data_IF_474539983378
#
_entry.id   IF_474539983378
#
_cell.length_a   1.000
_cell.length_b   1.000
_cell.length_c   1.000
_cell.angle_alpha   90.00
_cell.angle_beta   90.00
_cell.angle_gamma   90.00
#
_symmetry.space_group_name_H-M   'P 1'
#
loop_
_entity.id
_entity.type
_entity.pdbx_description
1 polymer ?
#
# COMPACT_ATOMS: atom_id res chain seq x y z
N UNK A 1 -15.01 -16.11 -0.46
CA UNK A 1 -13.92 -15.16 -1.13
C UNK A 1 -14.30 -13.61 -1.24
N UNK A 2 -13.71 -12.77 -0.87
CA UNK A 2 -13.88 -11.40 -0.99
C UNK A 2 -13.73 -11.26 -2.39
N UNK A 3 -14.49 -9.81 -2.77
CA UNK A 3 -14.41 -9.52 -4.06
C UNK A 3 -13.41 -8.43 -4.10
N UNK A 4 -12.79 -7.86 -5.43
CA UNK A 4 -11.97 -6.86 -5.01
C UNK A 4 -12.44 -5.50 -4.99
N UNK A 5 -13.62 -5.28 -5.16
CA UNK A 5 -14.16 -3.82 -4.26
C UNK A 5 -14.43 -3.99 -2.82
N UNK A 6 -14.79 -5.42 -2.16
CA UNK A 6 -14.83 -5.23 -1.05
C UNK A 6 -13.54 -5.51 -0.25
N UNK A 7 -12.12 -5.75 -1.19
CA UNK A 7 -10.75 -5.84 -0.49
C UNK A 7 -10.16 -4.15 -0.87
N UNK A 8 -11.08 -3.46 -1.66
CA UNK A 8 -11.09 -1.74 -1.81
C UNK A 8 -11.27 -1.20 -0.73
N UNK A 9 -12.83 -1.53 -0.47
CA UNK A 9 -13.53 -0.98 0.66
C UNK A 9 -12.74 -1.30 1.90
N UNK A 10 -12.23 -2.61 2.34
CA UNK A 10 -11.44 -2.67 3.44
C UNK A 10 -10.50 -2.36 4.16
N UNK A 11 -9.28 -1.73 2.22
CA UNK A 11 -8.46 -1.05 2.54
C UNK A 11 -8.67 0.66 3.05
N UNK A 12 -9.18 0.49 1.99
CA UNK A 12 -9.69 2.37 2.20
C UNK A 12 -10.25 2.67 3.90
N UNK A 13 -10.99 1.57 4.46
CA UNK A 13 -11.42 2.46 5.77
C UNK A 13 -10.14 1.72 6.94
N UNK A 14 -8.90 1.42 6.44
CA UNK A 14 -7.62 1.60 7.41
C UNK A 14 -7.39 3.25 7.88
N UNK A 15 -7.28 3.17 8.84
CA UNK A 15 -7.22 4.55 9.54
C UNK A 15 -5.24 4.43 9.71
N UNK A 16 -4.85 5.32 9.33
CA UNK A 16 -3.06 5.31 9.23
C UNK A 16 -3.07 6.52 10.50
N UNK A 17 -2.15 6.18 11.10
CA UNK A 17 -2.10 6.86 12.81
C UNK A 17 -1.63 8.22 13.03
N UNK A 18 -0.36 8.53 11.34
CA UNK A 18 0.06 10.20 11.86
C UNK A 18 -0.62 10.89 11.35
N UNK A 19 -1.93 10.62 10.26
CA UNK A 19 -2.59 11.96 9.71
C UNK A 19 -4.14 11.39 10.23
N UNK A 20 -4.65 10.36 11.24
CA UNK A 20 -5.80 9.76 11.88
C UNK A 20 -7.00 9.88 10.84
N UNK A 21 -6.51 9.67 9.66
CA UNK A 21 -7.46 9.65 8.30
C UNK A 21 -7.15 7.93 7.86
N UNK A 22 -9.03 8.28 6.92
CA UNK A 22 -8.94 6.72 6.20
C UNK A 22 -7.85 6.93 4.81
N UNK A 23 -6.96 5.51 4.76
CA UNK A 23 -6.35 5.52 3.35
C UNK A 23 -7.44 5.69 2.43
N UNK A 24 -8.74 5.86 1.77
CA UNK A 24 -9.83 6.65 1.11
C UNK A 24 -9.66 7.81 1.19
N UNK A 25 -10.18 8.30 2.62
CA UNK A 25 -10.29 9.88 2.58
C UNK A 25 -8.58 10.08 1.93
N UNK A 26 -7.34 9.96 2.48
CA UNK A 26 -6.37 10.21 1.76
C UNK A 26 -5.99 10.22 0.32
N UNK A 27 -7.16 9.85 -0.64
CA UNK A 27 -6.41 9.09 -1.71
C UNK A 27 -5.57 8.36 -1.93
N UNK A 28 -4.82 7.24 -1.18
CA UNK A 28 -4.27 6.41 -0.98
C UNK A 28 -4.33 5.24 -1.92
N UNK A 29 -5.52 4.49 -2.08
CA UNK A 29 -5.90 3.08 -2.75
C UNK A 29 -5.93 3.75 -4.11
N UNK A 30 -5.01 3.06 -4.60
CA UNK A 30 -5.06 2.99 -6.25
C UNK A 30 -5.93 2.28 -6.90
N UNK A 31 -5.34 0.66 -6.64
CA UNK A 31 -6.00 -0.48 -7.16
C UNK A 31 -6.15 -1.51 -6.69
N UNK A 32 -7.09 -2.43 -6.42
CA UNK A 32 -6.67 -3.46 -5.86
C UNK A 32 -7.39 -4.59 -7.02
N UNK A 33 -7.06 -5.55 -7.13
CA UNK A 33 -7.10 -7.03 -7.97
C UNK A 33 -6.89 -8.50 -6.95
N UNK A 34 -7.87 -9.25 -7.17
CA UNK A 34 -7.86 -10.54 -6.64
C UNK A 34 -8.23 -11.46 -7.81
N UNK A 35 -7.36 -12.40 -7.82
CA UNK A 35 -7.31 -13.86 -8.64
C UNK A 35 -7.49 -14.93 -7.56
N UNK A 36 -8.55 -15.59 -7.26
CA UNK A 36 -8.84 -17.10 -6.15
C UNK A 36 -8.39 -16.38 -5.19
N UNK A 37 -7.16 -16.66 -4.53
CA UNK A 37 -6.28 -16.35 -3.62
C UNK A 37 -5.58 -15.30 -3.34
N UNK A 38 -4.83 -15.24 -4.33
CA UNK A 38 -4.21 -13.85 -4.96
C UNK A 38 -4.75 -12.62 -5.11
N UNK A 39 -4.19 -12.11 -4.29
CA UNK A 39 -4.57 -10.31 -3.91
C UNK A 39 -3.86 -9.79 -3.91
N UNK A 40 -3.83 -8.38 -4.68
CA UNK A 40 -2.90 -7.09 -5.47
C UNK A 40 -3.61 -5.72 -4.70
N UNK A 41 -2.72 -4.79 -3.49
CA UNK A 41 -3.27 -3.52 -3.19
C UNK A 41 -1.92 -2.65 -3.51
N UNK A 42 -2.40 -2.04 -4.49
CA UNK A 42 -1.65 -0.59 -4.87
C UNK A 42 -1.77 0.24 -4.16
N UNK A 43 -1.22 1.17 -3.22
CA UNK A 43 -1.33 1.86 -2.45
C UNK A 43 -0.04 3.87 -3.03
N UNK A 44 -0.35 4.80 -3.04
CA UNK A 44 0.37 5.88 -4.00
C UNK A 44 0.05 6.52 -2.87
N UNK A 45 1.48 7.33 -2.57
CA UNK A 45 1.19 8.38 -1.17
C UNK A 45 1.20 9.48 -1.63
N UNK A 46 0.20 9.81 -0.83
CA UNK A 46 0.31 12.12 -1.08
C UNK A 46 1.69 13.18 -1.64
N UNK A 47 2.51 12.44 -0.42
CA UNK A 47 3.76 13.15 -0.66
C UNK A 47 4.92 12.16 -0.49
N UNK A 48 5.91 12.41 -1.49
CA UNK A 48 7.62 12.25 -1.37
C UNK A 48 8.14 11.37 -0.32
N UNK A 49 7.73 12.34 0.53
CA UNK A 49 8.51 12.28 2.25
C UNK A 49 7.63 11.76 3.20
N UNK A 50 6.54 10.96 2.76
CA UNK A 50 5.77 9.99 3.78
C UNK A 50 6.86 9.48 4.59
N UNK A 51 6.39 9.60 6.04
CA UNK A 51 7.65 9.65 7.02
C UNK A 51 8.27 7.88 7.09
N UNK A 52 6.75 7.24 7.30
CA UNK A 52 7.11 5.21 6.89
C UNK A 52 6.38 4.33 6.36
N UNK A 53 6.70 4.50 5.16
CA UNK A 53 6.13 3.98 4.01
C UNK A 53 6.07 2.03 4.07
N UNK A 54 7.06 1.73 5.50
CA UNK A 54 6.21 0.46 5.64
C UNK A 54 5.63 0.07 6.48
N UNK A 55 5.67 0.62 7.44
CA UNK A 55 4.83 0.79 8.42
C UNK A 55 3.17 0.97 8.25
N UNK A 56 3.17 1.72 6.95
CA UNK A 56 1.67 2.14 5.82
C UNK A 56 1.24 0.36 6.02
N UNK A 57 2.43 -0.25 5.02
CA UNK A 57 2.47 -1.71 4.30
C UNK A 57 2.28 -2.50 5.51
N UNK A 58 2.54 -2.49 6.41
CA UNK A 58 2.56 -2.97 7.59
C UNK A 58 0.75 -3.32 8.13
N UNK A 59 0.23 -2.09 8.87
CA UNK A 59 -0.87 -1.67 8.95
C UNK A 59 -1.73 -2.30 7.70
N UNK A 60 -1.71 -1.81 6.68
CA UNK A 60 -2.78 -2.89 5.51
C UNK A 60 -2.75 -4.27 5.55
N UNK A 61 -1.77 -4.84 5.79
CA UNK A 61 -1.23 -6.45 5.46
C UNK A 61 -1.70 -6.65 7.15
N UNK A 62 -2.07 -6.17 7.76
CA UNK A 62 -2.40 -6.74 9.05
C UNK A 62 -3.96 -7.12 9.61
N UNK A 63 -4.65 -5.58 8.36
CA UNK A 63 -5.98 -5.49 8.35
C UNK A 63 -6.63 -6.11 7.29
N UNK A 64 -5.81 -7.04 6.43
CA UNK A 64 -6.52 -7.75 5.51
C UNK A 64 -6.35 -9.15 5.96
N UNK A 65 -5.31 -9.05 6.57
CA UNK A 65 -4.99 -10.88 7.16
C UNK A 65 -6.01 -11.06 8.34
N UNK A 66 -6.76 -10.23 8.98
CA UNK A 66 -7.60 -9.78 9.99
C UNK A 66 -8.76 -10.45 9.56
N UNK A 67 -8.84 -9.44 8.44
CA UNK A 67 -10.47 -9.50 7.47
C UNK A 67 -10.85 -10.85 6.42
N UNK A 68 -9.84 -11.13 5.83
CA UNK A 68 -9.68 -11.88 4.95
C UNK A 68 -8.59 -12.90 4.94
N UNK A 69 -8.04 -13.68 6.30
CA UNK A 69 -6.69 -14.37 6.04
C UNK A 69 -6.62 -15.58 5.15
N UNK A 70 -7.49 -15.61 4.50
CA UNK A 70 -7.29 -16.82 3.12
C UNK A 70 -6.60 -16.02 2.07
N UNK A 71 -6.61 -14.44 1.98
CA UNK A 71 -6.04 -14.09 0.85
C UNK A 71 -4.20 -13.93 1.12
N UNK A 72 -3.65 -14.29 -0.07
CA UNK A 72 -1.87 -13.98 -0.12
C UNK A 72 -1.86 -12.50 -0.88
N UNK A 73 -1.99 -11.26 -0.14
CA UNK A 73 -1.79 -9.84 -0.35
C UNK A 73 -0.46 -9.96 -0.77
N UNK A 74 0.17 -9.32 -1.72
CA UNK A 74 1.07 -8.29 -2.52
C UNK A 74 0.56 -6.71 -2.23
N UNK A 75 1.33 -6.05 -1.40
CA UNK A 75 1.03 -4.49 -1.43
C UNK A 75 2.28 -3.87 -1.92
N UNK A 76 1.51 -3.01 -3.19
CA UNK A 76 2.68 -2.06 -3.39
C UNK A 76 2.55 -0.65 -3.26
N UNK A 77 3.59 0.33 -2.80
CA UNK A 77 3.74 1.39 -1.96
C UNK A 77 4.51 1.69 -3.43
N UNK A 78 3.39 3.19 -3.63
CA UNK A 78 4.14 3.99 -4.49
C UNK A 78 4.21 5.12 -4.32
N UNK A 79 5.76 6.29 -4.59
CA UNK A 79 5.51 7.68 -4.37
C UNK A 79 5.96 8.60 -5.44
N UNK A 80 4.97 9.16 -5.75
CA UNK A 80 4.90 10.44 -7.04
C UNK A 80 5.81 11.34 -6.91
N UNK A 81 7.18 11.43 -7.33
CA UNK A 81 7.60 13.17 -7.32
C UNK A 81 7.15 13.83 -8.62
N UNK A 82 6.24 14.58 -8.13
CA UNK A 82 6.19 15.55 -9.72
C UNK A 82 7.06 16.49 -9.48
N UNK A 83 8.50 16.24 -10.32
CA UNK A 83 9.16 16.91 -10.37
C UNK A 83 8.80 17.90 -11.27
N UNK A 84 8.94 18.96 -10.73
CA UNK A 84 9.12 20.24 -12.39
C UNK A 84 10.31 20.09 -13.09
N UNK A 85 9.82 19.75 -14.31
CA UNK A 85 11.07 18.99 -15.91
C UNK A 85 12.31 20.98 -15.80
N UNK A 86 12.49 21.17 -14.88
CA UNK A 86 14.02 22.07 -15.30
C UNK A 86 15.23 21.97 -14.75
N UNK A 87 16.39 21.44 -15.96
CA UNK A 87 17.51 20.48 -15.47
C UNK A 87 18.02 21.40 -14.71
N UNK A 88 18.71 19.98 -14.31
CA UNK A 88 19.64 20.23 -12.75
C UNK A 88 19.50 18.63 -12.05
N UNK A 89 21.09 18.18 -12.86
CA UNK A 89 20.86 16.69 -12.19
C UNK A 89 21.39 16.29 -11.01
N UNK A 90 19.67 16.29 -9.83
CA UNK A 90 20.01 15.84 -8.73
C UNK A 90 18.92 14.69 -8.24
N UNK A 91 20.05 13.41 -8.07
CA UNK A 91 19.29 12.08 -8.26
C UNK A 91 18.79 11.97 -7.28
N UNK A 92 17.31 11.81 -7.43
CA UNK A 92 16.33 11.16 -6.66
C UNK A 92 15.77 9.97 -7.40
N UNK A 93 16.21 9.06 -7.75
CA UNK A 93 15.64 8.07 -8.68
C UNK A 93 15.16 6.98 -7.89
N UNK A 94 13.97 7.66 -7.23
CA UNK A 94 13.50 6.23 -6.81
C UNK A 94 12.83 5.55 -7.63
N UNK A 95 13.49 4.59 -7.69
CA UNK A 95 13.08 3.43 -8.47
C UNK A 95 11.68 2.33 -7.56
N UNK A 96 10.71 2.29 -8.12
CA UNK A 96 9.94 1.44 -7.66
C UNK A 96 9.95 0.78 -6.40
N UNK A 97 9.74 1.23 -5.08
CA UNK A 97 9.86 0.12 -4.16
C UNK A 97 9.05 -0.63 -4.01
N UNK A 98 9.35 -2.22 -4.66
CA UNK A 98 8.29 -3.20 -4.63
C UNK A 98 8.97 -3.79 -3.47
N UNK A 99 8.25 -3.44 -2.57
CA UNK A 99 8.49 -3.90 -0.58
C UNK A 99 7.51 -5.76 -0.80
N UNK A 100 8.31 -6.36 -2.01
CA UNK A 100 8.16 -8.25 -2.04
C UNK A 100 8.31 -9.19 -0.66
N UNK A 101 6.89 -8.74 0.61
CA UNK A 101 6.85 -9.55 2.01
C UNK A 101 6.32 -10.68 1.05
N UNK A 102 6.23 -11.80 0.08
CA UNK A 102 6.11 -12.83 0.10
C UNK A 102 6.35 -14.14 1.62
N UNK A 103 6.10 -13.57 2.63
CA UNK A 103 6.67 -13.86 4.30
C UNK A 103 5.53 -14.73 4.62
N UNK A 104 5.68 -16.26 4.39
CA UNK A 104 5.54 -16.93 5.14
C UNK A 104 6.37 -17.12 6.22
N UNK A 105 6.19 -16.99 7.20
CA UNK A 105 7.20 -17.21 8.16
C UNK A 105 7.83 -16.12 9.72
N UNK A 106 7.70 -16.18 10.41
CA UNK A 106 7.34 -17.45 11.48
C UNK A 106 7.47 -16.62 12.90
N UNK A 107 6.49 -17.06 13.79
CA UNK A 107 6.22 -16.69 14.78
C UNK A 107 7.01 -17.56 15.37
N UNK A 108 8.33 -16.57 16.50
CA UNK A 108 9.54 -17.30 17.11
C UNK A 108 9.08 -16.15 18.27
#
# INVERSE_FOLDING_TARGET
MPTAEQLQLLVSNVVEPLTQRSLGELRMVRDTFINGNDARVRLELPTPAWPNPKSLEDLVRQRIRFAAPELDVRIEVHSTVRGKDTGGRIGLNVHNVIAVGSGKGGVG
#
